data_IF_286465495768
#
_entry.id   IF_286465495768
#
_cell.length_a   1.000
_cell.length_b   1.000
_cell.length_c   1.000
_cell.angle_alpha   90.00
_cell.angle_beta   90.00
_cell.angle_gamma   90.00
#
_symmetry.space_group_name_H-M   'P 1'
#
loop_
_entity.id
_entity.type
_entity.pdbx_description
1 polymer ?
#
# COMPACT_ATOMS: atom_id res chain seq x y z
N UNK A 1 -65.00 40.73 -33.38
CA UNK A 1 -64.49 39.81 -35.29
C UNK A 1 -63.35 39.23 -34.36
N UNK A 2 -63.72 37.58 -34.60
CA UNK A 2 -62.40 36.64 -33.92
C UNK A 2 -61.92 35.55 -35.00
N UNK A 3 -60.47 35.86 -35.40
CA UNK A 3 -60.20 35.20 -36.52
C UNK A 3 -59.70 33.98 -36.20
N UNK A 4 -60.54 32.92 -36.52
CA UNK A 4 -60.06 31.67 -36.34
C UNK A 4 -59.11 31.46 -37.03
N UNK A 5 -57.70 30.60 -36.46
CA UNK A 5 -56.97 30.50 -37.08
C UNK A 5 -56.63 28.98 -37.15
N UNK A 6 -57.43 28.10 -38.33
CA UNK A 6 -57.25 26.65 -38.21
C UNK A 6 -55.90 26.21 -38.83
N UNK A 7 -55.07 26.11 -37.84
CA UNK A 7 -53.23 25.87 -38.33
C UNK A 7 -53.46 24.58 -38.63
N UNK A 8 -54.18 23.88 -39.83
CA UNK A 8 -53.68 22.44 -40.69
C UNK A 8 -52.34 22.50 -41.04
N UNK A 9 -51.81 21.42 -39.90
CA UNK A 9 -50.38 20.60 -40.22
C UNK A 9 -50.56 20.17 -41.40
N UNK A 10 -48.97 20.97 -41.87
CA UNK A 10 -48.32 20.84 -43.07
C UNK A 10 -47.44 19.29 -43.79
N UNK A 11 -47.33 18.51 -42.58
CA UNK A 11 -46.80 17.46 -42.48
C UNK A 11 -47.84 16.41 -42.68
N UNK A 12 -47.11 15.72 -44.03
CA UNK A 12 -47.66 14.39 -44.20
C UNK A 12 -47.80 13.07 -42.94
N UNK A 13 -48.54 12.43 -43.51
CA UNK A 13 -48.66 10.98 -41.95
C UNK A 13 -47.40 10.12 -42.38
N UNK A 14 -46.93 10.62 -43.82
CA UNK A 14 -45.60 9.66 -44.05
C UNK A 14 -44.24 10.16 -43.40
N UNK A 15 -44.30 11.43 -43.36
CA UNK A 15 -43.73 12.27 -42.89
C UNK A 15 -43.65 12.67 -41.35
N UNK A 16 -44.47 12.14 -40.73
CA UNK A 16 -44.95 12.27 -39.40
C UNK A 16 -44.00 10.81 -38.77
N UNK A 17 -43.99 9.90 -39.68
CA UNK A 17 -43.76 8.21 -38.84
C UNK A 17 -42.20 8.31 -39.16
N UNK A 18 -41.56 9.11 -39.93
CA UNK A 18 -40.17 9.30 -40.15
C UNK A 18 -39.91 10.44 -38.74
N UNK A 19 -40.53 11.48 -38.67
CA UNK A 19 -39.76 12.62 -37.76
C UNK A 19 -39.60 11.81 -36.55
N UNK A 20 -41.00 10.80 -36.21
CA UNK A 20 -40.99 10.31 -35.01
C UNK A 20 -40.01 9.13 -34.82
N UNK A 21 -39.40 8.24 -35.81
CA UNK A 21 -38.37 7.17 -35.81
C UNK A 21 -37.08 8.15 -35.33
N UNK A 22 -36.88 9.45 -36.32
CA UNK A 22 -35.81 9.93 -36.18
C UNK A 22 -35.15 10.85 -34.51
N UNK A 23 -36.54 11.32 -34.15
CA UNK A 23 -36.52 11.78 -32.65
C UNK A 23 -35.89 9.97 -31.76
N UNK A 24 -36.85 9.38 -31.99
CA UNK A 24 -36.47 8.09 -30.91
C UNK A 24 -34.73 8.02 -31.11
N UNK A 25 -34.28 7.86 -32.43
CA UNK A 25 -32.93 7.22 -33.09
C UNK A 25 -31.94 8.06 -32.07
N UNK A 26 -32.13 9.56 -31.99
CA UNK A 26 -31.82 10.56 -31.85
C UNK A 26 -31.70 10.42 -29.74
N UNK A 27 -32.98 10.23 -29.43
CA UNK A 27 -32.90 10.21 -27.75
C UNK A 27 -31.99 8.62 -27.32
N UNK A 28 -32.07 7.78 -28.51
CA UNK A 28 -31.02 6.54 -27.90
C UNK A 28 -29.87 6.74 -28.32
N UNK A 29 -29.07 7.28 -28.97
CA UNK A 29 -28.06 8.56 -28.86
C UNK A 29 -27.92 8.81 -27.54
N UNK A 30 -28.10 9.96 -27.37
CA UNK A 30 -28.75 10.58 -26.11
C UNK A 30 -28.58 10.32 -24.86
N UNK A 31 -29.32 9.35 -24.86
CA UNK A 31 -29.28 8.35 -23.54
C UNK A 31 -27.88 7.37 -23.37
N UNK A 32 -27.57 6.92 -24.55
CA UNK A 32 -26.36 6.19 -24.60
C UNK A 32 -24.70 6.89 -23.76
N UNK A 33 -25.42 8.29 -24.68
CA UNK A 33 -23.79 9.56 -24.40
C UNK A 33 -24.16 9.52 -23.06
N UNK A 34 -25.44 9.78 -22.68
CA UNK A 34 -25.51 9.97 -20.98
C UNK A 34 -24.97 9.22 -19.66
N UNK A 35 -25.96 7.87 -20.26
CA UNK A 35 -25.12 6.60 -19.97
C UNK A 35 -23.66 6.50 -19.25
N UNK A 36 -23.03 6.64 -20.34
CA UNK A 36 -21.18 6.93 -20.51
C UNK A 36 -20.51 8.05 -19.57
N UNK A 37 -21.45 8.86 -19.58
CA UNK A 37 -21.17 10.25 -18.27
C UNK A 37 -21.34 10.17 -17.04
N UNK A 38 -22.87 9.10 -16.97
CA UNK A 38 -23.02 9.22 -15.18
C UNK A 38 -21.82 7.87 -14.73
N UNK A 39 -21.18 7.32 -15.29
CA UNK A 39 -19.96 6.61 -14.59
C UNK A 39 -19.61 7.35 -13.39
N UNK A 40 -18.81 8.94 -14.47
CA UNK A 40 -17.98 9.39 -13.27
C UNK A 40 -18.18 10.02 -12.29
N UNK A 41 -19.46 10.03 -11.91
CA UNK A 41 -20.56 10.83 -11.16
C UNK A 41 -20.55 10.42 -9.74
N UNK A 42 -19.64 8.67 -9.95
CA UNK A 42 -20.01 7.81 -8.95
C UNK A 42 -19.07 7.38 -8.13
N UNK A 43 -17.70 7.89 -8.28
CA UNK A 43 -16.04 7.71 -7.89
C UNK A 43 -16.29 8.11 -6.82
N UNK A 44 -15.44 7.51 -5.90
CA UNK A 44 -14.80 7.74 -4.43
C UNK A 44 -13.74 8.32 -4.90
N UNK A 45 -13.34 9.48 -4.53
CA UNK A 45 -11.95 9.39 -4.31
C UNK A 45 -11.69 9.47 -2.81
N UNK A 46 -10.62 8.42 -2.79
CA UNK A 46 -9.69 7.63 -1.88
C UNK A 46 -8.75 8.83 -1.89
N UNK A 47 -7.90 8.67 -0.55
CA UNK A 47 -6.13 8.59 -0.16
C UNK A 47 -5.77 7.28 0.18
N UNK A 48 -4.77 7.32 -1.01
CA UNK A 48 -3.99 6.04 -0.86
C UNK A 48 -2.60 6.29 -0.61
N UNK A 49 -2.22 5.38 0.20
CA UNK A 49 -0.84 5.47 0.84
C UNK A 49 0.14 3.84 0.28
N UNK A 50 0.59 3.85 -0.47
CA UNK A 50 1.30 2.77 -0.99
C UNK A 50 3.00 2.87 -0.30
N UNK A 51 3.36 1.95 0.14
CA UNK A 51 4.75 1.74 0.95
C UNK A 51 5.39 3.41 0.93
N UNK A 52 4.76 3.92 1.82
CA UNK A 52 4.72 5.22 2.18
C UNK A 52 4.93 6.10 1.47
N UNK A 53 4.49 6.20 0.11
CA UNK A 53 4.04 7.53 -1.02
C UNK A 53 2.67 7.30 -0.93
N UNK A 54 2.43 8.41 -0.97
CA UNK A 54 0.83 9.23 -1.14
C UNK A 54 0.16 9.83 -2.42
N UNK A 55 -0.91 9.32 -2.28
CA UNK A 55 -1.69 9.94 -3.89
C UNK A 55 -3.13 9.99 -3.64
N UNK A 56 -4.10 10.49 -4.47
CA UNK A 56 -5.26 10.61 -4.61
C UNK A 56 -5.73 9.84 -5.74
N UNK A 57 -6.53 8.99 -5.53
CA UNK A 57 -7.07 8.14 -7.00
C UNK A 57 -8.45 7.88 -6.41
N UNK A 58 -9.11 8.25 -7.84
CA UNK A 58 -10.57 7.92 -7.95
C UNK A 58 -10.78 6.82 -8.28
N UNK A 59 -12.09 6.03 -7.63
CA UNK A 59 -12.16 4.42 -7.80
C UNK A 59 -14.28 4.36 -7.74
N UNK A 60 -14.28 2.86 -8.34
CA UNK A 60 -15.55 2.60 -8.50
C UNK A 60 -15.38 1.09 -7.71
N UNK A 61 -14.11 1.23 -6.54
CA UNK A 61 -14.24 -0.46 -6.25
C UNK A 61 -15.08 -0.59 -4.85
N UNK A 62 -15.39 -1.15 -4.35
CA UNK A 62 -17.10 -1.92 -3.43
C UNK A 62 -16.14 -1.89 -2.71
N UNK A 63 -14.94 -2.29 -2.37
CA UNK A 63 -14.06 -2.71 -1.25
C UNK A 63 -12.87 -2.57 -1.38
N UNK A 64 -11.83 -2.66 0.04
CA UNK A 64 -10.57 -2.43 0.05
C UNK A 64 -9.72 -3.44 -1.17
N UNK A 65 -10.07 -4.39 -1.11
CA UNK A 65 -9.45 -5.55 -1.89
C UNK A 65 -9.66 -5.45 -3.55
N UNK A 66 -10.91 -5.27 -3.29
CA UNK A 66 -11.12 -4.91 -4.96
C UNK A 66 -10.38 -3.20 -5.40
N UNK A 67 -10.25 -2.58 -4.98
CA UNK A 67 -9.64 -1.36 -4.65
C UNK A 67 -8.08 -1.58 -5.02
N UNK A 68 -6.95 -2.30 -4.25
CA UNK A 68 -5.85 -2.98 -4.48
C UNK A 68 -5.80 -3.81 -5.18
N UNK A 69 -6.58 -4.48 -5.81
CA UNK A 69 -6.83 -4.92 -7.16
C UNK A 69 -6.56 -4.55 -8.61
N UNK A 70 -7.29 -3.26 -8.35
CA UNK A 70 -7.97 -2.14 -9.43
C UNK A 70 -6.15 -1.52 -9.73
N UNK A 71 -5.47 -0.87 -8.64
CA UNK A 71 -3.66 -0.74 -8.62
C UNK A 71 -3.07 -1.69 -8.95
N UNK A 72 -3.22 -3.07 -9.17
CA UNK A 72 -2.26 -4.29 -9.20
C UNK A 72 -1.56 -4.52 -8.34
N UNK A 73 -2.08 -3.96 -6.86
CA UNK A 73 -1.32 -4.48 -5.58
C UNK A 73 -1.92 -6.05 -5.37
N UNK A 74 -0.73 -7.24 -5.42
CA UNK A 74 -1.34 -8.44 -5.38
C UNK A 74 -0.26 -8.46 -3.69
N UNK A 75 -0.95 -8.33 -2.84
CA UNK A 75 -0.25 -8.57 -1.48
C UNK A 75 -0.41 -9.90 -0.43
N UNK A 76 0.63 -9.69 0.46
CA UNK A 76 0.50 -11.10 1.15
C UNK A 76 0.13 -11.22 2.48
N UNK A 77 0.05 -12.54 3.09
CA UNK A 77 -0.28 -12.61 4.58
C UNK A 77 0.46 -11.20 5.32
N UNK A 78 1.68 -11.25 5.33
CA UNK A 78 2.80 -10.42 6.46
C UNK A 78 2.62 -8.67 5.56
N UNK A 79 1.70 -8.34 4.90
CA UNK A 79 1.41 -6.97 3.99
C UNK A 79 0.90 -6.37 5.28
N UNK A 80 1.31 -5.48 5.49
CA UNK A 80 0.31 -4.03 6.51
C UNK A 80 -0.75 -3.84 5.25
N UNK A 81 -2.04 -3.98 5.65
CA UNK A 81 -3.31 -3.18 5.12
C UNK A 81 -4.40 -2.67 6.34
N UNK A 82 -4.35 -1.47 5.80
CA UNK A 82 -5.72 -0.69 6.60
C UNK A 82 -6.59 0.29 5.78
N UNK A 83 -7.85 0.32 5.82
CA UNK A 83 -8.01 -0.71 6.57
C UNK A 83 -8.67 -2.32 6.27
N UNK A 84 -9.28 -3.49 6.55
CA UNK A 84 -9.14 -4.36 6.63
C UNK A 84 -10.05 -4.80 5.08
N UNK A 85 -9.22 -5.64 4.30
CA UNK A 85 -9.76 -5.83 3.11
C UNK A 85 -11.05 -6.00 2.34
N UNK A 86 -11.74 -6.62 3.51
CA UNK A 86 -13.14 -6.33 3.24
C UNK A 86 -14.13 -5.20 3.55
N UNK A 87 -13.56 -3.79 4.09
CA UNK A 87 -14.35 -2.70 4.46
C UNK A 87 -15.05 -1.97 2.97
N UNK A 88 -15.82 -1.66 3.38
CA UNK A 88 -16.59 -1.29 1.87
C UNK A 88 -16.03 0.14 1.99
N UNK A 89 -15.36 0.95 0.75
CA UNK A 89 -15.16 1.87 0.60
C UNK A 89 -16.43 3.47 0.18
N UNK A 90 -15.98 4.40 0.54
CA UNK A 90 -16.87 5.23 0.47
C UNK A 90 -15.92 6.82 0.45
N UNK A 91 -16.28 7.87 0.28
CA UNK A 91 -15.40 8.88 -0.35
C UNK A 91 -14.60 9.43 1.00
N UNK A 92 -13.54 10.23 0.47
CA UNK A 92 -12.49 10.82 1.43
C UNK A 92 -11.87 9.63 2.30
N UNK A 93 -12.35 8.57 2.23
CA UNK A 93 -11.68 7.39 3.04
C UNK A 93 -9.49 6.88 2.70
N UNK A 94 -9.36 6.89 3.97
CA UNK A 94 -7.73 6.61 3.83
C UNK A 94 -7.40 5.25 3.44
N UNK A 95 -6.83 4.50 2.47
CA UNK A 95 -6.29 2.79 2.47
C UNK A 95 -4.75 3.16 2.91
N UNK A 96 -3.74 2.53 3.13
CA UNK A 96 -2.40 2.24 3.26
C UNK A 96 -2.56 0.54 2.74
N UNK A 97 -1.20 0.06 2.16
CA UNK A 97 -0.61 -0.85 2.08
C UNK A 97 0.99 -0.74 2.28
N UNK A 98 1.65 -1.61 2.92
CA UNK A 98 2.77 -1.70 2.62
C UNK A 98 3.44 -3.20 2.51
N UNK A 99 3.88 -3.03 1.63
CA UNK A 99 4.62 -4.77 1.02
C UNK A 99 5.70 -5.11 2.57
N UNK A 100 5.82 -6.72 3.10
CA UNK A 100 6.50 -6.98 3.52
C UNK A 100 7.62 -7.68 2.83
N UNK A 101 8.70 -7.35 3.51
CA UNK A 101 9.63 -8.07 2.55
C UNK A 101 10.21 -8.91 3.93
N UNK A 102 11.20 -10.27 3.52
CA UNK A 102 11.40 -11.04 4.25
C UNK A 102 13.22 -10.87 4.76
N UNK A 103 13.58 -11.14 5.79
CA UNK A 103 14.99 -10.41 5.98
C UNK A 103 15.59 -11.77 6.80
N UNK A 104 16.34 -12.29 6.17
CA UNK A 104 17.30 -13.74 7.00
C UNK A 104 18.02 -12.65 8.57
N UNK A 105 18.08 -13.26 9.64
CA UNK A 105 19.11 -12.89 10.49
C UNK A 105 19.97 -13.85 10.91
N UNK A 106 21.04 -13.83 11.22
CA UNK A 106 22.35 -14.74 11.58
C UNK A 106 22.71 -14.40 13.14
N UNK A 107 22.33 -15.21 13.39
CA UNK A 107 22.78 -14.95 14.78
C UNK A 107 23.73 -16.21 15.35
N UNK A 108 25.27 -15.90 15.33
CA UNK A 108 26.16 -17.11 15.38
C UNK A 108 25.73 -18.12 14.54
N UNK A 109 25.78 -19.09 15.03
CA UNK A 109 25.15 -20.00 14.03
C UNK A 109 24.32 -20.40 13.38
N UNK A 110 22.91 -19.82 13.95
CA UNK A 110 21.59 -19.82 13.76
C UNK A 110 21.28 -18.72 13.35
N UNK A 111 20.25 -19.58 12.08
CA UNK A 111 19.78 -18.19 10.99
C UNK A 111 18.27 -18.55 11.45
N UNK A 112 17.59 -16.99 11.35
CA UNK A 112 16.16 -17.15 11.56
C UNK A 112 15.53 -15.71 10.37
N UNK A 113 14.30 -16.10 10.37
CA UNK A 113 13.60 -15.13 9.16
C UNK A 113 12.63 -14.27 9.35
N UNK A 114 12.46 -12.93 9.38
CA UNK A 114 11.55 -11.87 10.03
C UNK A 114 10.63 -11.26 8.32
N UNK A 115 9.60 -11.62 9.04
CA UNK A 115 8.48 -10.29 7.74
C UNK A 115 8.67 -9.01 8.41
N UNK A 116 8.87 -7.89 7.95
CA UNK A 116 8.65 -6.55 7.91
C UNK A 116 8.61 -5.85 6.64
N UNK A 117 8.19 -4.73 7.55
CA UNK A 117 7.27 -3.72 6.07
C UNK A 117 8.57 -1.92 6.34
N UNK A 118 8.83 -2.09 7.52
CA UNK A 118 10.30 -1.52 7.75
C UNK A 118 11.52 -1.97 7.44
N UNK A 119 12.37 -1.24 6.55
CA UNK A 119 13.40 -1.86 6.18
C UNK A 119 14.87 -1.25 6.96
N UNK A 120 14.30 -0.80 7.71
CA UNK A 120 15.55 -0.59 8.91
C UNK A 120 15.62 -1.59 10.18
N UNK A 121 16.62 -2.25 10.54
CA UNK A 121 17.82 -2.90 11.15
C UNK A 121 16.98 -2.93 12.55
N UNK A 122 16.66 -1.90 13.17
CA UNK A 122 16.06 -2.19 14.45
C UNK A 122 14.46 -2.30 14.90
N UNK A 123 14.15 -1.97 13.42
CA UNK A 123 12.44 -2.48 13.25
C UNK A 123 13.04 -3.92 12.98
N UNK A 124 12.99 -4.59 12.27
CA UNK A 124 13.30 -5.51 11.44
C UNK A 124 13.71 -6.23 13.39
N UNK A 125 14.78 -6.24 14.03
CA UNK A 125 14.89 -6.85 15.11
C UNK A 125 14.05 -6.80 16.15
N UNK A 126 12.98 -6.00 16.34
CA UNK A 126 12.19 -5.42 17.22
C UNK A 126 11.28 -6.70 16.65
N UNK A 127 10.48 -6.51 15.46
CA UNK A 127 9.64 -7.53 14.60
C UNK A 127 9.49 -9.02 14.67
N UNK A 128 11.38 -9.43 14.62
CA UNK A 128 12.11 -10.87 15.36
C UNK A 128 11.93 -11.20 16.36
N UNK A 129 11.42 -10.37 17.66
CA UNK A 129 11.67 -10.63 19.08
C UNK A 129 12.94 -10.73 19.48
N UNK A 130 13.80 -9.95 18.74
CA UNK A 130 15.35 -9.73 18.48
C UNK A 130 15.55 -8.60 20.08
N UNK A 131 16.41 -8.88 21.28
CA UNK A 131 17.05 -8.05 21.88
C UNK A 131 18.11 -8.37 21.43
N UNK A 132 19.40 -7.06 21.52
CA UNK A 132 20.78 -7.24 21.41
C UNK A 132 21.24 -6.84 22.90
N UNK A 133 21.86 -7.75 23.58
CA UNK A 133 23.22 -7.45 24.44
C UNK A 133 24.20 -6.31 24.37
N UNK A 134 24.66 -5.74 25.13
CA UNK A 134 25.94 -4.81 25.84
C UNK A 134 26.95 -5.36 24.96
N UNK A 135 26.94 -6.48 24.87
CA UNK A 135 28.17 -7.31 23.98
C UNK A 135 27.80 -7.82 22.44
N UNK A 136 26.97 -7.21 22.21
CA UNK A 136 26.55 -7.68 20.75
C UNK A 136 26.73 -6.58 19.71
N UNK A 137 27.09 -6.76 18.26
CA UNK A 137 26.67 -6.14 17.14
C UNK A 137 26.46 -6.05 16.44
N UNK A 138 25.39 -5.15 16.08
CA UNK A 138 24.50 -5.54 14.64
C UNK A 138 25.48 -5.18 13.18
N UNK A 139 25.62 -6.00 12.27
CA UNK A 139 25.32 -5.56 10.91
C UNK A 139 24.40 -5.90 9.91
N UNK A 140 24.01 -5.23 8.99
CA UNK A 140 24.09 -3.53 9.08
C UNK A 140 23.71 -2.74 10.41
N UNK A 141 23.88 -1.68 10.87
CA UNK A 141 23.60 -1.12 12.00
C UNK A 141 21.99 -0.78 12.41
N UNK A 142 22.40 -0.54 13.68
CA UNK A 142 20.62 -0.45 13.61
C UNK A 142 19.57 0.61 13.38
N UNK A 143 20.40 1.54 12.90
CA UNK A 143 19.69 2.63 12.36
C UNK A 143 19.95 2.76 10.92
N UNK A 144 20.31 1.76 10.46
CA UNK A 144 20.90 2.01 8.75
C UNK A 144 19.23 0.46 8.39
N UNK A 145 19.55 0.38 7.09
CA UNK A 145 18.45 -0.06 6.14
C UNK A 145 18.62 -1.44 5.87
N UNK A 146 18.06 -2.65 6.26
CA UNK A 146 18.85 -4.27 5.44
C UNK A 146 18.39 -4.11 4.14
N UNK A 147 19.18 -4.66 3.35
CA UNK A 147 18.58 -5.63 2.46
C UNK A 147 18.42 -7.23 2.43
N UNK A 148 16.82 -7.02 2.02
CA UNK A 148 16.19 -8.54 1.80
C UNK A 148 17.10 -9.79 1.74
N UNK A 149 18.06 -9.61 1.16
CA UNK A 149 19.00 -10.60 0.52
C UNK A 149 20.41 -10.81 0.84
N UNK A 150 20.49 -9.42 2.02
CA UNK A 150 21.79 -9.76 2.60
C UNK A 150 21.36 -9.74 4.21
N UNK A 151 21.94 -11.13 5.01
CA UNK A 151 21.59 -11.12 6.38
C UNK A 151 21.88 -9.95 7.09
N UNK A 152 20.63 -9.83 8.31
CA UNK A 152 21.04 -9.05 9.39
C UNK A 152 22.64 -9.74 10.21
N UNK A 153 23.64 -9.38 10.41
CA UNK A 153 24.50 -10.30 11.39
C UNK A 153 24.61 -9.60 12.81
N UNK A 154 24.62 -10.25 13.76
CA UNK A 154 24.79 -10.34 15.07
C UNK A 154 25.76 -11.09 15.64
N UNK A 155 27.00 -10.71 16.14
CA UNK A 155 27.61 -11.16 16.48
C UNK A 155 28.19 -10.69 18.08
N UNK A 156 29.25 -11.69 19.06
CA UNK A 156 29.38 -11.38 19.95
C UNK A 156 30.67 -10.43 19.75
N UNK A 157 31.07 -9.53 20.85
CA UNK A 157 32.34 -8.66 21.15
C UNK A 157 32.79 -9.21 21.66
N UNK A 158 34.06 -10.01 21.79
CA UNK A 158 34.88 -10.08 23.03
C UNK A 158 35.37 -8.77 23.46
N UNK A 159 35.20 -8.60 25.12
CA UNK A 159 35.78 -7.62 25.86
C UNK A 159 37.09 -8.02 26.07
N UNK A 160 37.74 -7.37 25.24
CA UNK A 160 39.60 -7.64 25.96
C UNK A 160 39.52 -7.31 26.94
N UNK A 161 39.63 -8.35 28.26
CA UNK A 161 40.17 -8.43 29.56
C UNK A 161 41.42 -9.17 29.58
N UNK A 162 42.14 -7.92 29.02
CA UNK A 162 43.52 -7.92 28.92
C UNK A 162 44.45 -8.05 29.66
N UNK A 163 44.79 -9.14 30.71
CA UNK A 163 46.12 -9.43 30.84
C UNK A 163 47.09 -7.89 31.77
N UNK A 164 46.64 -7.48 32.64
CA UNK A 164 47.17 -7.08 33.54
C UNK A 164 47.73 -6.99 35.12
N UNK A 165 46.92 -8.17 35.51
CA UNK A 165 46.67 -8.35 36.76
C UNK A 165 48.16 -8.86 36.97
N UNK A 166 48.72 -10.00 35.88
CA UNK A 166 49.78 -10.95 36.10
C UNK A 166 50.61 -10.49 36.43
N UNK A 167 51.64 -9.34 36.10
CA UNK A 167 52.94 -8.71 36.01
C UNK A 167 53.59 -8.01 37.68
N UNK A 168 52.85 -7.91 38.60
CA UNK A 168 53.18 -7.50 39.98
C UNK A 168 53.06 -8.26 40.71
N UNK A 169 52.92 -9.28 41.02
CA UNK A 169 53.75 -10.62 41.87
C UNK A 169 54.56 -11.23 42.29
N UNK A 170 55.54 -11.14 41.40
CA UNK A 170 57.02 -11.66 41.32
C UNK A 170 57.53 -10.88 41.63
N UNK A 171 58.11 -9.22 41.91
CA UNK A 171 59.57 -9.01 42.37
C UNK A 171 59.43 -8.32 43.80
N UNK A 172 58.38 -8.78 44.85
CA UNK A 172 58.62 -8.66 46.34
C UNK A 172 59.03 -9.55 47.42
N UNK A 173 59.86 -10.76 46.78
CA UNK A 173 60.51 -11.57 47.74
C UNK A 173 61.50 -12.04 47.59
N UNK A 174 62.36 -11.31 46.82
CA UNK A 174 64.09 -11.01 47.05
C UNK A 174 64.82 -9.70 47.75
N UNK A 175 64.38 -9.80 48.57
CA UNK A 175 65.34 -9.18 49.73
C UNK A 175 65.10 -9.28 51.48
#
# INVERSE_FOLDING_TARGET
MFINFNRRSVISSKQKKKIGSIIVLVLLLLGAMTALMVNENSKNTITFTANGQTEQVQTHAKTVNAFLKEQNVDFGEHDYIFPSVNQSIHGDMAIEWAQAEQYAISLEDKKITAWATSNRVKDILEKADVTLSEHERVTPGLSEKAQAHIPITIESIEANVDQQAAGRHESASAN
#
